data_IF_189846154854
#
_entry.id   IF_189846154854
#
_cell.length_a   1.000
_cell.length_b   1.000
_cell.length_c   1.000
_cell.angle_alpha   90.00
_cell.angle_beta   90.00
_cell.angle_gamma   90.00
#
_symmetry.space_group_name_H-M   'P 1'
#
loop_
_entity.id
_entity.type
_entity.pdbx_description
1 polymer ?
#
# COMPACT_ATOMS: atom_id res chain seq x y z
N UNK A 1 6.27 -11.18 -1.71
CA UNK A 1 5.26 -10.53 -2.33
C UNK A 1 4.34 -11.27 -2.69
N UNK A 2 5.03 -12.50 -2.99
CA UNK A 2 3.77 -13.71 -3.99
C UNK A 2 3.40 -13.86 -3.10
N UNK A 3 4.05 -15.26 -1.94
CA UNK A 3 3.21 -15.36 -0.64
C UNK A 3 2.26 -14.40 -0.17
N UNK A 4 2.50 -13.30 -0.09
CA UNK A 4 1.21 -12.39 0.27
C UNK A 4 -0.31 -12.11 -0.30
N UNK A 5 0.34 -12.14 -1.75
CA UNK A 5 -1.18 -11.89 -2.56
C UNK A 5 -1.78 -13.07 -2.88
N UNK A 6 -1.20 -14.06 -2.97
CA UNK A 6 -1.65 -15.70 -2.28
C UNK A 6 -2.79 -15.51 -1.67
N UNK A 7 -2.36 -15.48 -0.45
CA UNK A 7 -3.08 -15.64 1.01
C UNK A 7 -4.41 -14.27 1.23
N UNK A 8 -3.90 -13.54 0.36
CA UNK A 8 -5.03 -12.32 0.12
C UNK A 8 -6.07 -12.62 -1.02
N UNK A 9 -5.52 -13.38 -1.87
CA UNK A 9 -6.17 -14.11 -2.67
C UNK A 9 -7.09 -15.59 -2.64
N UNK A 10 -6.86 -16.27 -1.37
CA UNK A 10 -7.57 -17.36 -1.28
C UNK A 10 -8.77 -16.25 0.10
N UNK A 11 -8.11 -15.76 1.17
CA UNK A 11 -8.96 -15.35 2.13
C UNK A 11 -9.96 -14.61 2.03
N UNK A 12 -10.10 -13.53 0.55
CA UNK A 12 -11.27 -12.67 0.29
C UNK A 12 -11.63 -12.88 -1.25
N UNK A 13 -11.10 -14.47 -1.67
CA UNK A 13 -11.38 -14.40 -3.00
C UNK A 13 -11.62 -13.68 -4.33
N UNK A 14 -10.62 -12.76 -4.21
CA UNK A 14 -9.66 -11.76 -5.33
C UNK A 14 -9.31 -12.42 -5.96
N UNK A 15 -8.95 -12.66 -7.72
CA UNK A 15 -7.90 -12.74 -8.55
C UNK A 15 -6.85 -12.17 -7.83
N UNK A 16 -5.57 -13.25 -7.84
CA UNK A 16 -4.54 -12.75 -8.25
C UNK A 16 -3.48 -11.62 -9.12
N UNK A 17 -4.39 -11.66 -10.50
CA UNK A 17 -4.33 -11.10 -11.61
C UNK A 17 -4.63 -9.47 -10.83
N UNK A 18 -5.64 -9.40 -10.26
CA UNK A 18 -6.12 -8.24 -9.84
C UNK A 18 -5.43 -7.81 -8.25
N UNK A 19 -5.01 -8.61 -7.90
CA UNK A 19 -3.83 -8.04 -6.66
C UNK A 19 -2.55 -7.69 -7.13
N UNK A 20 -2.27 -8.03 -8.03
CA UNK A 20 -0.97 -7.89 -8.89
C UNK A 20 -1.41 -6.95 -9.60
N UNK A 21 -2.69 -6.16 -10.15
CA UNK A 21 -2.92 -4.84 -10.91
C UNK A 21 -3.14 -3.75 -9.42
N UNK A 22 -3.35 -4.11 -8.75
CA UNK A 22 -3.38 -3.43 -7.22
C UNK A 22 -2.29 -2.94 -7.01
N UNK A 23 -1.20 -3.53 -6.93
CA UNK A 23 -0.12 -3.72 -5.97
C UNK A 23 0.97 -2.71 -6.84
N UNK A 24 0.40 -2.72 -8.33
CA UNK A 24 1.38 -1.95 -9.46
C UNK A 24 0.62 -0.86 -9.21
N UNK A 25 -0.40 0.17 -9.23
CA UNK A 25 -1.18 0.92 -9.02
C UNK A 25 -0.85 1.58 -7.69
N UNK A 26 -0.66 0.91 -6.24
CA UNK A 26 -0.18 1.88 -5.54
C UNK A 26 1.14 1.75 -5.48
N UNK A 27 1.94 1.09 -6.16
CA UNK A 27 3.29 1.22 -6.04
C UNK A 27 3.43 2.83 -6.94
N UNK A 28 3.21 2.59 -8.20
CA UNK A 28 3.25 3.94 -9.31
C UNK A 28 2.92 4.85 -8.84
N UNK A 29 1.46 5.01 -8.05
CA UNK A 29 1.86 6.01 -6.80
C UNK A 29 2.39 6.41 -5.19
N UNK A 30 3.16 5.58 -5.52
CA UNK A 30 4.35 5.58 -3.91
C UNK A 30 4.06 5.70 -2.65
N UNK A 31 2.79 5.20 -2.77
CA UNK A 31 1.85 4.07 -1.62
C UNK A 31 2.55 2.88 -0.90
N UNK A 32 3.64 2.41 -1.50
CA UNK A 32 4.15 1.31 -1.16
C UNK A 32 5.37 0.74 -1.97
N UNK A 33 6.47 0.16 -0.95
CA UNK A 33 6.90 -0.61 -2.28
C UNK A 33 7.53 -2.04 -2.09
N UNK A 34 7.84 -2.44 -3.14
CA UNK A 34 8.20 -4.24 -3.48
C UNK A 34 9.10 -4.74 -2.87
N UNK A 35 10.01 -4.32 -2.11
CA UNK A 35 10.78 -4.40 -1.33
C UNK A 35 12.10 -5.25 -2.29
N UNK A 36 13.13 -6.04 -1.85
CA UNK A 36 14.16 -6.15 -3.40
C UNK A 36 14.16 -7.38 -2.76
N UNK A 37 14.86 -8.85 -3.29
CA UNK A 37 14.79 -10.27 -3.06
C UNK A 37 16.06 -10.11 -3.20
N UNK A 38 16.87 -9.57 -3.48
CA UNK A 38 18.87 -9.41 -3.52
C UNK A 38 18.87 -8.67 -2.26
N UNK A 39 18.41 -7.87 -1.80
CA UNK A 39 18.42 -6.50 -0.61
C UNK A 39 17.35 -7.67 0.80
N UNK A 40 16.74 -8.77 0.31
CA UNK A 40 15.78 -9.21 1.51
C UNK A 40 15.16 -7.94 1.98
N UNK A 41 14.55 -7.41 1.82
CA UNK A 41 13.73 -5.86 2.43
C UNK A 41 12.08 -6.55 1.41
N UNK A 42 11.45 -6.42 2.43
CA UNK A 42 9.75 -6.62 2.25
C UNK A 42 9.24 -5.80 1.58
N UNK A 43 8.03 -6.48 1.47
CA UNK A 43 7.13 -5.02 0.89
C UNK A 43 6.95 -4.36 1.58
N UNK A 44 6.47 -2.73 1.54
CA UNK A 44 6.39 -1.70 2.97
C UNK A 44 5.77 -0.66 2.43
N UNK A 45 4.80 -0.04 3.49
CA UNK A 45 4.14 1.29 3.45
C UNK A 45 5.41 2.57 3.10
N UNK A 46 5.20 3.14 2.00
CA UNK A 46 5.54 4.33 2.07
C UNK A 46 5.14 5.49 3.02
N UNK A 47 5.31 6.33 3.07
CA UNK A 47 5.42 7.54 3.83
C UNK A 47 4.02 8.16 3.75
N UNK A 48 3.71 7.99 2.25
CA UNK A 48 2.79 8.74 2.02
C UNK A 48 1.54 8.08 1.74
N UNK A 49 1.88 6.08 1.66
CA UNK A 49 0.50 5.30 1.93
C UNK A 49 0.48 5.38 3.33
N UNK A 50 1.27 5.24 4.36
CA UNK A 50 0.89 5.76 5.88
C UNK A 50 0.26 7.15 5.75
N UNK A 51 -0.05 7.64 5.69
CA UNK A 51 -0.50 9.24 5.46
C UNK A 51 -1.75 8.63 4.67
N UNK A 52 -2.13 8.49 3.94
CA UNK A 52 -3.30 8.27 2.94
C UNK A 52 -4.08 7.00 4.27
N UNK A 53 -3.33 6.51 4.66
CA UNK A 53 -4.16 5.17 5.38
C UNK A 53 -4.57 5.61 6.78
N UNK A 54 -4.20 7.10 7.01
CA UNK A 54 -4.48 7.92 8.62
C UNK A 54 -5.73 8.05 8.29
N UNK A 55 -5.68 8.66 7.10
CA UNK A 55 -7.08 9.77 6.46
C UNK A 55 -8.26 9.03 6.74
N UNK A 56 -8.52 7.39 5.97
CA UNK A 56 -9.19 6.21 5.77
C UNK A 56 -9.61 5.68 6.61
N UNK A 57 -9.10 5.33 7.53
CA UNK A 57 -9.08 4.98 9.04
C UNK A 57 -10.27 5.72 10.00
N UNK A 58 -9.71 7.29 9.72
CA UNK A 58 -10.38 8.17 10.93
C UNK A 58 -9.87 8.32 12.05
N UNK A 59 -8.63 8.23 11.84
CA UNK A 59 -7.23 8.35 12.74
C UNK A 59 -6.44 10.03 12.47
N UNK A 60 -7.75 10.70 11.93
CA UNK A 60 -7.35 12.18 12.25
C UNK A 60 -7.53 12.67 13.10
N UNK A 61 -6.37 12.73 14.29
CA UNK A 61 -5.97 14.66 14.65
C UNK A 61 -6.22 15.20 13.66
N UNK A 62 -6.14 16.30 14.07
CA UNK A 62 -6.57 17.35 12.62
C UNK A 62 -5.59 17.54 12.26
N UNK A 63 -5.56 16.66 10.57
CA UNK A 63 -4.66 17.32 10.30
C UNK A 63 -5.17 18.60 9.28
N UNK A 64 -4.79 19.50 9.61
CA UNK A 64 -4.52 21.15 9.17
C UNK A 64 -3.78 21.03 7.61
N UNK A 65 -4.81 20.75 6.81
CA UNK A 65 -4.06 20.90 5.33
C UNK A 65 -4.12 22.42 5.43
N UNK A 66 -2.91 23.35 5.95
CA UNK A 66 -2.63 24.23 5.49
C UNK A 66 -2.28 25.04 4.00
N UNK A 67 -2.93 25.24 2.90
CA UNK A 67 -2.54 25.78 1.85
C UNK A 67 -1.53 27.02 2.04
N UNK A 68 -0.45 27.04 1.51
CA UNK A 68 0.05 28.33 1.69
C UNK A 68 -0.31 28.94 0.23
N UNK A 69 -1.07 30.09 0.13
CA UNK A 69 -1.79 30.85 -0.84
C UNK A 69 0.53 31.44 -1.33
#
# INVERSE_FOLDING_TARGET
MTSLLHSLSEEHGIPLSTLKLNARILRGLNLISYGSVRKKRHAEVEALGSFVLGLLMGDAGPATVRFAD
#
